data_IF_108784072349
#
_entry.id   IF_108784072349
#
_cell.length_a   1.000
_cell.length_b   1.000
_cell.length_c   1.000
_cell.angle_alpha   90.00
_cell.angle_beta   90.00
_cell.angle_gamma   90.00
#
_symmetry.space_group_name_H-M   'P 1'
#
loop_
_entity.id
_entity.type
_entity.pdbx_description
1 polymer ?
#
# COMPACT_ATOMS: atom_id res chain seq x y z
N UNK A 1 -3.56 -15.19 19.92
CA UNK A 1 -3.29 -13.88 19.16
C UNK A 1 -3.79 -12.34 18.91
N UNK A 2 -3.47 -11.44 19.26
CA UNK A 2 -4.65 -10.54 18.96
C UNK A 2 -4.67 -10.40 17.94
N UNK A 3 -5.81 -9.44 17.56
CA UNK A 3 -6.18 -8.85 16.16
C UNK A 3 -4.78 -8.18 15.84
N UNK A 4 -4.46 -7.24 16.61
CA UNK A 4 -3.05 -6.04 16.09
C UNK A 4 -1.85 -6.35 15.81
N UNK A 5 -1.76 -8.37 16.07
CA UNK A 5 -0.44 -8.71 15.48
C UNK A 5 -0.70 -9.50 14.02
N UNK A 6 -1.79 -9.81 13.57
CA UNK A 6 -2.26 -9.92 12.36
C UNK A 6 -1.81 -8.97 11.65
N UNK A 7 -2.48 -7.67 12.28
CA UNK A 7 -2.36 -6.44 10.52
C UNK A 7 -0.96 -6.59 10.53
N UNK A 8 -0.23 -6.27 11.77
CA UNK A 8 1.46 -5.72 11.62
C UNK A 8 1.67 -6.85 10.40
N UNK A 9 1.73 -7.97 10.75
CA UNK A 9 2.06 -8.85 9.87
C UNK A 9 2.13 -8.72 8.44
N UNK A 10 0.67 -8.53 7.95
CA UNK A 10 -0.01 -8.36 7.29
C UNK A 10 0.18 -7.07 6.12
N UNK A 11 0.68 -5.93 6.86
CA UNK A 11 0.70 -4.66 6.41
C UNK A 11 1.23 -4.41 5.42
N UNK A 12 2.32 -5.40 4.97
CA UNK A 12 3.22 -5.46 3.78
C UNK A 12 2.52 -5.43 2.94
N UNK A 13 1.41 -6.86 2.35
CA UNK A 13 0.47 -6.77 1.82
C UNK A 13 -0.46 -5.72 1.54
N UNK A 14 -0.88 -4.93 2.52
CA UNK A 14 -1.62 -4.04 2.01
C UNK A 14 -1.06 -3.04 1.69
N UNK A 15 0.20 -2.55 1.63
CA UNK A 15 0.74 -1.94 0.78
C UNK A 15 1.12 -2.05 -0.57
N UNK A 16 1.07 -3.37 -0.57
CA UNK A 16 1.84 -4.36 -2.27
C UNK A 16 0.09 -4.15 -2.99
N UNK A 17 -0.93 -4.60 -2.16
CA UNK A 17 -2.18 -4.46 -2.79
C UNK A 17 -2.42 -2.76 -3.38
N UNK A 18 -2.33 -1.90 -2.03
CA UNK A 18 -2.73 -0.24 -2.88
C UNK A 18 -1.30 0.51 -3.69
N UNK A 19 -0.11 -0.44 -4.05
CA UNK A 19 0.23 -0.14 -5.10
C UNK A 19 -0.20 -0.57 -6.02
N UNK A 20 -0.31 -2.11 -6.79
CA UNK A 20 -1.25 -2.59 -7.37
C UNK A 20 -2.79 -2.14 -7.75
N UNK A 21 -3.29 -1.40 -7.01
CA UNK A 21 -3.85 -0.68 -7.24
C UNK A 21 -4.08 0.84 -7.93
N UNK A 22 -2.93 1.16 -7.64
CA UNK A 22 -2.98 2.85 -8.22
C UNK A 22 -2.85 2.44 -9.86
N UNK A 23 -1.50 1.04 -10.28
CA UNK A 23 -0.95 0.68 -10.78
C UNK A 23 -2.60 0.57 -11.99
N UNK A 24 -3.04 -0.61 -11.58
CA UNK A 24 -4.69 -1.56 -12.54
C UNK A 24 -5.53 0.39 -12.88
N UNK A 25 -5.48 1.43 -11.54
CA UNK A 25 -6.37 2.50 -12.03
C UNK A 25 -6.00 3.46 -12.97
N UNK A 26 -4.09 3.18 -13.27
CA UNK A 26 -3.41 4.11 -14.58
C UNK A 26 -3.90 3.70 -15.47
N UNK A 27 -3.96 2.01 -15.57
CA UNK A 27 -4.36 1.44 -16.94
C UNK A 27 -5.48 1.60 -17.43
N UNK A 28 -6.53 1.65 -16.31
CA UNK A 28 -7.81 1.59 -16.76
C UNK A 28 -8.13 2.85 -17.07
N UNK A 29 -7.54 3.98 -16.94
CA UNK A 29 -7.64 5.62 -17.43
C UNK A 29 -7.14 5.76 -18.39
N UNK A 30 -5.88 5.28 -18.79
CA UNK A 30 -5.34 5.11 -20.34
C UNK A 30 -6.48 4.48 -21.25
N UNK A 31 -6.91 3.02 -20.97
CA UNK A 31 -7.99 2.34 -21.89
C UNK A 31 -8.99 3.10 -21.92
N UNK A 32 -9.68 4.03 -21.22
CA UNK A 32 -10.81 4.70 -21.32
C UNK A 32 -10.45 5.97 -22.57
N UNK A 33 -9.31 6.48 -22.14
CA UNK A 33 -8.52 7.64 -23.18
C UNK A 33 -8.25 6.90 -24.36
N UNK A 34 -7.66 6.02 -24.54
CA UNK A 34 -7.33 5.43 -25.79
C UNK A 34 -8.60 4.89 -26.42
N UNK A 35 -9.89 4.33 -26.02
CA UNK A 35 -11.10 4.02 -26.48
C UNK A 35 -12.25 5.06 -26.60
N UNK A 36 -11.78 6.70 -25.90
CA UNK A 36 -12.83 7.47 -26.63
C UNK A 36 -12.16 7.98 -27.60
N UNK A 37 -10.53 7.99 -27.79
CA UNK A 37 -9.83 8.43 -28.59
C UNK A 37 -10.29 7.50 -30.43
N UNK A 38 -10.64 6.33 -30.49
CA UNK A 38 -10.74 5.34 -31.13
C UNK A 38 -12.33 5.85 -31.71
N UNK A 39 -13.32 5.78 -30.12
CA UNK A 39 -14.23 6.09 -30.97
C UNK A 39 -14.50 7.64 -31.62
N UNK A 40 -14.05 8.47 -31.75
CA UNK A 40 -14.30 9.51 -32.08
C UNK A 40 -13.94 9.60 -33.75
N UNK A 41 -12.39 8.80 -33.68
CA UNK A 41 -11.89 8.77 -35.16
C UNK A 41 -12.74 8.04 -35.97
N UNK A 42 -13.93 6.80 -35.71
CA UNK A 42 -14.73 6.16 -36.03
C UNK A 42 -15.72 6.85 -36.85
N UNK A 43 -16.12 7.79 -35.86
CA UNK A 43 -17.70 8.29 -36.40
C UNK A 43 -17.16 9.77 -36.94
N UNK A 44 -15.98 10.46 -36.76
CA UNK A 44 -15.70 11.09 -37.66
C UNK A 44 -15.35 10.74 -39.44
N UNK A 45 -14.93 9.46 -39.33
CA UNK A 45 -14.85 8.79 -40.77
C UNK A 45 -16.20 8.46 -41.13
N UNK A 46 -17.00 7.88 -40.55
CA UNK A 46 -18.16 7.52 -40.62
C UNK A 46 -19.26 8.83 -41.40
N UNK A 47 -18.76 10.12 -40.66
CA UNK A 47 -20.01 10.99 -41.29
C UNK A 47 -19.21 11.74 -42.48
N UNK A 48 -17.66 11.64 -42.53
CA UNK A 48 -17.30 12.27 -43.44
C UNK A 48 -17.35 11.29 -45.49
N UNK A 49 -17.99 9.99 -45.22
CA UNK A 49 -18.36 8.91 -46.04
C UNK A 49 -19.93 9.90 -45.64
N UNK A 50 -20.63 9.86 -45.62
CA UNK A 50 -22.25 10.23 -45.78
C UNK A 50 -22.10 11.53 -46.51
N UNK A 51 -21.45 12.25 -45.87
CA UNK A 51 -21.19 13.74 -46.75
C UNK A 51 -21.10 13.44 -47.78
N UNK A 52 -19.65 13.03 -48.30
CA UNK A 52 -19.28 12.66 -49.68
C UNK A 52 -20.12 11.95 -50.67
N UNK A 53 -21.15 10.94 -50.17
CA UNK A 53 -21.99 10.39 -51.02
C UNK A 53 -23.13 11.12 -51.08
N UNK A 54 -23.31 12.18 -50.38
CA UNK A 54 -24.64 12.71 -50.28
C UNK A 54 -24.28 14.42 -51.64
N UNK A 55 -22.72 14.64 -51.20
CA UNK A 55 -22.41 15.57 -52.91
C UNK A 55 -22.18 15.09 -54.13
N UNK A 56 -21.81 13.75 -54.18
CA UNK A 56 -22.12 12.87 -55.32
C UNK A 56 -23.83 12.56 -55.76
N UNK A 57 -24.58 11.69 -54.96
CA UNK A 57 -26.21 11.44 -55.09
C UNK A 57 -26.50 13.43 -55.22
N UNK A 58 -26.36 14.54 -55.02
CA UNK A 58 -26.37 15.58 -55.34
C UNK A 58 -26.24 16.45 -56.86
N UNK A 59 -24.98 16.02 -57.01
CA UNK A 59 -24.35 15.78 -58.43
C UNK A 59 -24.86 15.23 -59.15
N UNK A 60 -25.45 14.04 -59.32
CA UNK A 60 -26.05 13.22 -59.97
C UNK A 60 -27.66 13.32 -60.63
N UNK A 61 -28.48 13.21 -59.20
CA UNK A 61 -30.00 13.62 -59.29
C UNK A 61 -30.67 14.96 -59.00
N UNK A 62 -29.57 15.81 -58.61
CA UNK A 62 -30.21 17.29 -58.00
C UNK A 62 -30.66 17.27 -57.09
N UNK A 63 -30.38 18.31 -55.86
CA UNK A 63 -31.32 18.84 -55.07
C UNK A 63 -32.28 18.77 -54.89
N UNK A 64 -33.03 18.69 -55.03
CA UNK A 64 -35.11 18.62 -55.63
C UNK A 64 -35.21 17.24 -55.31
N UNK A 65 -34.45 16.28 -55.81
CA UNK A 65 -35.02 15.07 -55.91
C UNK A 65 -35.12 14.28 -54.31
N UNK A 66 -36.13 13.51 -54.11
CA UNK A 66 -36.84 13.09 -53.08
C UNK A 66 -35.86 11.63 -52.95
N UNK A 67 -35.22 10.91 -52.92
CA UNK A 67 -34.09 10.58 -53.10
C UNK A 67 -32.57 11.23 -52.57
N UNK A 68 -32.31 12.02 -53.27
CA UNK A 68 -31.20 12.49 -52.45
C UNK A 68 -31.58 14.03 -51.16
N UNK A 69 -33.17 14.54 -50.80
CA UNK A 69 -33.89 14.67 -50.16
C UNK A 69 -34.03 13.66 -48.52
N UNK A 70 -34.05 12.52 -48.74
CA UNK A 70 -33.83 11.27 -47.85
C UNK A 70 -32.64 10.63 -47.57
N UNK A 71 -31.61 11.14 -48.30
CA UNK A 71 -30.38 10.91 -47.85
C UNK A 71 -29.47 11.88 -47.09
N UNK A 72 -29.79 12.94 -47.25
CA UNK A 72 -29.68 14.30 -46.67
C UNK A 72 -30.28 13.99 -45.19
N UNK A 73 -31.46 13.69 -45.05
CA UNK A 73 -32.33 13.07 -43.82
C UNK A 73 -31.34 12.29 -42.92
N UNK A 74 -30.78 10.89 -43.98
CA UNK A 74 -29.95 9.75 -43.01
C UNK A 74 -28.63 10.78 -42.54
N UNK A 75 -27.91 11.61 -43.33
CA UNK A 75 -26.83 12.61 -42.62
C UNK A 75 -26.89 12.97 -41.90
N UNK A 76 -27.65 13.78 -41.81
CA UNK A 76 -28.57 14.38 -40.38
C UNK A 76 -28.61 13.63 -39.37
N UNK A 77 -29.30 12.20 -39.29
CA UNK A 77 -29.17 11.32 -38.45
C UNK A 77 -27.48 11.14 -37.61
N UNK A 78 -26.86 10.94 -38.94
CA UNK A 78 -25.67 10.23 -38.38
C UNK A 78 -24.51 11.52 -38.12
N UNK A 79 -24.97 12.35 -38.13
CA UNK A 79 -24.27 13.92 -37.25
C UNK A 79 -24.55 13.92 -35.81
N UNK A 80 -25.85 13.65 -35.82
CA UNK A 80 -26.42 13.88 -34.16
C UNK A 80 -25.78 12.10 -33.53
N UNK A 81 -25.62 11.33 -34.10
CA UNK A 81 -24.91 10.12 -33.57
C UNK A 81 -23.14 10.66 -33.02
N UNK A 82 -22.68 11.33 -34.21
CA UNK A 82 -20.98 12.02 -33.89
C UNK A 82 -21.61 13.10 -32.65
N UNK A 83 -22.50 14.02 -33.04
CA UNK A 83 -22.25 14.84 -31.39
C UNK A 83 -22.32 14.12 -30.45
N UNK A 84 -23.50 13.31 -30.13
CA UNK A 84 -23.51 12.45 -28.85
C UNK A 84 -22.38 11.54 -28.59
N UNK A 85 -21.76 10.78 -29.52
CA UNK A 85 -20.73 10.16 -28.97
C UNK A 85 -19.10 11.32 -28.84
N UNK A 86 -18.82 12.55 -29.60
CA UNK A 86 -18.33 13.71 -28.53
C UNK A 86 -18.74 13.79 -27.34
N UNK A 87 -19.74 14.08 -27.13
CA UNK A 87 -19.76 14.27 -25.32
C UNK A 87 -19.30 13.37 -24.61
N UNK A 88 -19.73 11.72 -25.00
CA UNK A 88 -18.70 10.79 -24.47
C UNK A 88 -17.66 11.14 -24.28
N UNK A 89 -16.93 10.86 -25.64
CA UNK A 89 -15.49 10.98 -25.64
C UNK A 89 -14.82 11.97 -25.01
N UNK A 90 -15.37 13.24 -24.89
CA UNK A 90 -15.01 14.74 -23.91
C UNK A 90 -15.56 14.12 -22.22
N UNK A 91 -16.15 13.44 -21.65
CA UNK A 91 -16.46 12.98 -20.09
C UNK A 91 -15.47 11.62 -19.72
N UNK A 92 -14.84 11.22 -20.87
CA UNK A 92 -13.88 10.53 -20.58
C UNK A 92 -12.22 11.19 -20.79
N UNK A 93 -12.17 11.99 -21.27
CA UNK A 93 -11.30 12.79 -21.29
C UNK A 93 -10.84 13.86 -20.16
N UNK A 94 -12.01 13.42 -19.92
CA UNK A 94 -12.45 15.02 -18.23
C UNK A 94 -11.71 13.99 -17.35
N UNK A 95 -13.25 13.09 -16.91
CA UNK A 95 -12.51 12.23 -15.98
C UNK A 95 -11.60 11.43 -15.61
N UNK A 96 -10.95 10.81 -17.09
CA UNK A 96 -9.96 9.78 -17.24
C UNK A 96 -8.44 10.89 -17.17
N UNK A 97 -8.02 12.01 -17.57
CA UNK A 97 -6.76 12.77 -18.42
C UNK A 97 -7.11 13.90 -17.29
N UNK A 98 -7.97 14.76 -16.33
CA UNK A 98 -7.93 15.21 -15.33
C UNK A 98 -8.08 14.83 -14.20
N UNK A 99 -9.77 14.61 -13.77
CA UNK A 99 -9.60 14.30 -12.35
C UNK A 99 -8.88 12.37 -11.84
N UNK A 100 -8.93 11.61 -12.58
CA UNK A 100 -8.25 10.59 -12.56
C UNK A 100 -6.83 10.18 -12.31
N UNK A 101 -6.04 11.17 -13.15
CA UNK A 101 -4.58 11.57 -12.74
C UNK A 101 -4.48 12.43 -11.63
N UNK A 102 -5.14 13.17 -11.29
CA UNK A 102 -5.14 14.30 -9.79
C UNK A 102 -5.43 12.74 -9.04
N UNK A 103 -6.27 12.25 -9.07
CA UNK A 103 -6.83 11.24 -7.37
C UNK A 103 -5.30 10.36 -7.20
N UNK A 104 -4.71 9.69 -8.66
CA UNK A 104 -3.47 8.82 -8.90
C UNK A 104 -2.62 9.34 -8.02
N UNK A 105 -2.12 10.66 -8.43
CA UNK A 105 -0.94 11.37 -7.57
C UNK A 105 -1.40 11.57 -6.44
N UNK A 106 -2.40 11.64 -5.82
CA UNK A 106 -2.67 12.19 -4.18
C UNK A 106 -2.57 10.58 -3.99
N UNK A 107 -3.01 9.72 -4.41
CA UNK A 107 -2.79 7.98 -3.63
C UNK A 107 -0.95 7.59 -3.64
N UNK A 108 -0.49 7.90 -4.64
CA UNK A 108 0.70 7.40 -4.76
C UNK A 108 1.31 8.63 -3.66
N UNK A 109 1.00 9.85 -3.58
CA UNK A 109 1.64 10.64 -2.28
C UNK A 109 1.44 10.00 -0.82
N UNK A 110 0.09 9.05 -0.57
CA UNK A 110 -0.20 9.06 0.49
C UNK A 110 0.73 7.45 1.00
N UNK A 111 0.28 6.69 -0.43
CA UNK A 111 1.07 5.60 -0.48
C UNK A 111 3.05 5.62 0.16
N UNK A 112 3.72 6.69 -0.39
CA UNK A 112 4.84 7.35 0.06
C UNK A 112 4.49 7.67 1.78
N UNK A 113 3.94 8.33 1.76
CA UNK A 113 3.43 8.94 3.32
C UNK A 113 3.39 7.17 4.15
N UNK A 114 2.47 6.52 4.03
CA UNK A 114 2.70 5.52 4.35
C UNK A 114 3.68 4.54 4.49
N UNK A 115 4.23 4.23 3.84
CA UNK A 115 5.35 3.60 3.74
C UNK A 115 6.70 4.17 4.40
N UNK A 116 6.86 4.88 4.66
CA UNK A 116 7.70 5.89 5.78
C UNK A 116 7.24 6.16 7.38
N UNK A 117 6.15 5.87 7.54
CA UNK A 117 5.68 5.47 8.83
C UNK A 117 5.56 4.13 9.08
N UNK A 118 5.11 3.17 8.09
CA UNK A 118 5.71 1.66 8.75
C UNK A 118 7.00 1.36 8.59
N UNK A 119 7.71 1.84 8.18
CA UNK A 119 9.17 2.37 7.99
C UNK A 119 9.86 2.57 9.58
N UNK A 120 9.51 3.83 9.99
CA UNK A 120 9.67 4.27 11.29
C UNK A 120 9.20 3.66 12.39
N UNK A 121 8.08 2.88 12.61
CA UNK A 121 7.49 2.15 13.45
C UNK A 121 8.02 1.01 13.51
N UNK A 122 8.39 0.33 12.79
CA UNK A 122 8.58 -1.35 12.16
C UNK A 122 10.64 -0.74 12.66
N UNK A 123 11.30 0.11 12.79
CA UNK A 123 12.59 0.47 13.17
C UNK A 123 12.26 0.68 14.75
N UNK A 124 11.64 1.14 15.57
CA UNK A 124 11.48 1.18 16.39
C UNK A 124 11.01 0.36 17.36
N UNK A 125 10.23 -0.39 16.83
CA UNK A 125 9.61 -1.83 17.65
C UNK A 125 11.02 -2.41 17.27
N UNK A 126 11.70 -2.80 16.51
CA UNK A 126 13.26 -3.42 16.27
C UNK A 126 13.84 -3.06 17.55
N UNK A 127 14.15 -2.05 17.13
CA UNK A 127 14.47 -1.45 18.80
C UNK A 127 14.96 -1.77 19.88
N UNK A 128 13.58 -1.64 20.47
CA UNK A 128 12.76 -2.26 21.14
C UNK A 128 12.54 -3.79 21.62
N UNK A 129 12.74 -4.52 20.73
CA UNK A 129 13.05 -5.63 20.56
C UNK A 129 14.03 -6.22 21.10
N UNK A 130 15.01 -5.51 20.90
CA UNK A 130 16.53 -5.66 20.90
C UNK A 130 16.95 -5.68 22.83
N UNK A 131 16.58 -4.16 22.85
CA UNK A 131 16.28 -3.90 24.83
C UNK A 131 15.60 -5.55 25.24
N UNK A 132 14.66 -5.46 24.90
CA UNK A 132 13.91 -7.01 25.54
C UNK A 132 14.78 -7.85 25.38
N UNK A 133 15.78 -8.22 24.37
CA UNK A 133 16.25 -9.93 24.26
C UNK A 133 17.45 -9.72 25.04
N UNK A 134 17.98 -8.47 24.88
CA UNK A 134 19.23 -7.98 25.83
C UNK A 134 18.84 -8.39 27.33
N UNK A 135 17.63 -7.72 28.13
CA UNK A 135 17.51 -7.70 29.01
C UNK A 135 17.12 -9.28 29.20
N UNK A 136 16.00 -10.20 28.82
CA UNK A 136 16.00 -11.34 29.01
C UNK A 136 17.06 -11.93 29.10
N UNK A 137 18.24 -12.04 28.35
CA UNK A 137 19.53 -12.90 28.26
C UNK A 137 20.31 -12.34 29.70
N UNK A 138 20.11 -11.10 30.04
CA UNK A 138 21.09 -10.82 31.36
C UNK A 138 19.86 -10.86 32.26
N UNK A 139 18.94 -11.46 32.69
CA UNK A 139 18.27 -11.71 33.47
C UNK A 139 18.46 -13.40 33.65
N UNK A 140 18.40 -14.66 32.94
CA UNK A 140 19.22 -15.40 32.23
C UNK A 140 19.94 -16.03 32.92
N UNK A 141 21.62 -14.84 32.49
CA UNK A 141 22.61 -14.92 33.11
C UNK A 141 22.77 -14.84 34.70
N UNK A 142 21.97 -13.57 35.16
CA UNK A 142 22.22 -13.45 36.49
C UNK A 142 21.50 -14.44 37.17
N UNK A 143 20.44 -15.20 36.91
CA UNK A 143 19.96 -16.66 37.62
C UNK A 143 20.52 -17.74 37.29
N UNK A 144 21.57 -17.73 36.50
CA UNK A 144 22.31 -19.45 36.65
C UNK A 144 23.58 -18.55 37.48
N UNK A 145 23.83 -17.42 37.62
CA UNK A 145 25.16 -17.35 37.82
C UNK A 145 24.56 -16.82 39.86
N UNK A 146 23.56 -16.97 40.35
CA UNK A 146 22.36 -17.08 41.61
C UNK A 146 22.53 -18.51 41.56
N UNK A 147 22.08 -19.51 41.00
CA UNK A 147 22.00 -21.09 40.91
C UNK A 147 23.21 -21.94 41.92
N UNK A 148 24.62 -20.94 41.28
CA UNK A 148 26.13 -21.81 40.87
C UNK A 148 26.55 -20.73 42.72
N UNK A 149 26.13 -20.04 42.81
CA UNK A 149 26.80 -18.98 43.84
C UNK A 149 25.80 -19.28 45.48
N UNK A 150 24.74 -20.02 44.94
CA UNK A 150 23.78 -20.79 45.93
C UNK A 150 24.73 -21.83 46.60
N UNK A 151 24.87 -22.89 44.88
CA UNK A 151 25.17 -23.94 45.55
C UNK A 151 27.00 -23.97 45.82
N UNK A 152 27.90 -23.35 45.81
CA UNK A 152 29.13 -23.05 46.19
C UNK A 152 28.94 -22.56 47.71
N UNK A 153 27.99 -21.43 48.26
CA UNK A 153 27.68 -21.51 49.01
C UNK A 153 27.38 -22.64 50.05
N UNK A 154 26.59 -23.19 49.71
CA UNK A 154 25.75 -24.70 50.35
C UNK A 154 26.98 -25.30 50.60
N UNK A 155 27.71 -25.58 49.58
CA UNK A 155 28.98 -26.49 49.71
C UNK A 155 30.19 -26.05 50.99
N UNK A 156 30.39 -24.49 50.48
CA UNK A 156 31.53 -23.85 51.36
C UNK A 156 31.07 -23.79 53.07
N UNK A 157 29.54 -23.59 53.38
CA UNK A 157 29.25 -23.76 54.33
C UNK A 157 29.09 -24.90 55.32
N UNK A 158 28.99 -25.78 54.51
CA UNK A 158 28.95 -27.46 55.20
C UNK A 158 30.44 -27.90 55.23
N UNK A 159 31.55 -27.26 54.92
CA UNK A 159 32.91 -27.98 55.22
C UNK A 159 33.73 -26.71 56.05
N UNK A 160 33.76 -27.31 57.38
CA UNK A 160 34.72 -27.18 58.39
C UNK A 160 35.94 -26.84 58.15
N UNK A 161 36.47 -26.57 56.92
CA UNK A 161 37.67 -25.90 57.19
C UNK A 161 38.15 -24.40 56.26
N UNK A 162 36.73 -23.99 55.96
CA UNK A 162 36.85 -22.89 55.17
C UNK A 162 37.27 -21.92 55.81
N UNK A 163 37.95 -20.65 55.79
CA UNK A 163 37.70 -19.24 56.68
C UNK A 163 36.55 -18.70 56.39
N UNK A 164 35.98 -18.30 57.67
CA UNK A 164 35.16 -16.96 57.95
C UNK A 164 35.22 -16.20 56.92
N UNK A 165 35.93 -15.68 56.39
CA UNK A 165 35.96 -14.50 55.31
C UNK A 165 35.74 -14.98 53.82
N UNK A 166 35.56 -16.51 53.29
CA UNK A 166 35.36 -17.11 52.24
C UNK A 166 33.63 -17.32 52.60
N UNK A 167 33.37 -17.56 53.59
CA UNK A 167 31.55 -17.98 53.81
C UNK A 167 31.00 -16.45 53.82
N UNK A 168 31.34 -15.23 54.44
CA UNK A 168 31.26 -14.06 53.93
C UNK A 168 31.49 -13.46 52.38
N UNK A 169 32.27 -14.21 51.65
CA UNK A 169 32.42 -13.55 50.40
C UNK A 169 31.41 -13.63 49.28
N UNK A 170 30.79 -15.56 50.01
CA UNK A 170 29.89 -15.79 48.96
C UNK A 170 28.67 -15.13 49.27
N UNK A 171 28.34 -15.02 50.77
CA UNK A 171 27.32 -14.51 51.43
C UNK A 171 26.72 -13.19 50.79
N UNK A 172 27.75 -12.74 50.24
CA UNK A 172 27.47 -10.79 49.64
C UNK A 172 27.40 -11.06 48.25
N UNK A 173 27.86 -11.65 47.70
CA UNK A 173 27.08 -11.99 46.37
C UNK A 173 25.80 -12.72 46.15
N UNK A 174 25.38 -13.35 47.28
CA UNK A 174 23.81 -14.03 47.26
C UNK A 174 23.21 -12.69 47.78
N UNK A 175 23.52 -11.83 48.39
CA UNK A 175 22.60 -10.90 49.21
C UNK A 175 22.31 -9.94 47.77
N UNK A 176 23.29 -9.04 46.58
CA UNK A 176 23.41 -8.25 46.09
C UNK A 176 22.61 -8.97 44.64
N UNK A 177 22.30 -10.40 44.83
CA UNK A 177 21.20 -10.98 43.88
C UNK A 177 19.86 -10.54 44.39
N UNK A 178 19.40 -10.76 45.81
CA UNK A 178 18.18 -10.46 46.68
C UNK A 178 17.86 -8.80 46.14
N UNK A 179 18.75 -7.91 46.04
CA UNK A 179 18.55 -6.59 46.16
C UNK A 179 18.51 -6.12 44.55
N UNK A 180 18.94 -7.01 43.63
CA UNK A 180 18.67 -6.79 42.05
C UNK A 180 16.93 -7.47 42.24
N UNK A 181 16.20 -8.62 42.68
CA UNK A 181 15.21 -8.81 42.70
C UNK A 181 14.12 -7.65 43.26
N UNK A 182 14.20 -7.31 44.20
CA UNK A 182 13.86 -6.37 44.86
C UNK A 182 13.29 -5.10 44.11
N UNK A 183 14.37 -4.70 43.09
CA UNK A 183 13.87 -3.24 41.88
C UNK A 183 13.10 -3.65 40.63
N UNK A 184 13.33 -4.88 40.44
CA UNK A 184 12.38 -5.32 39.26
C UNK A 184 10.86 -6.10 39.90
N UNK A 185 10.74 -6.14 41.16
CA UNK A 185 9.10 -6.76 41.46
C UNK A 185 8.36 -5.55 42.08
N UNK A 186 8.97 -4.19 42.63
CA UNK A 186 8.06 -3.21 42.89
C UNK A 186 7.28 -2.53 41.74
#
# INVERSE_FOLDING_TARGET
MSSWVSIWDQATNYIKYHDIGINLHERLYKFLVDFAKLQKEAFIAQKRLCEKHLSDAQKYFGVSNSYVSFFNELVQIVQHIVDAENLISCSFEIHAGSEGKSIIEDERRQLKRWKNERSKLSNELKSQTRIIDDEIKRYRDKYRDMIKAKEDYERINADQSHSQFDVEKVSNELINFYCFKGLYLS
#
